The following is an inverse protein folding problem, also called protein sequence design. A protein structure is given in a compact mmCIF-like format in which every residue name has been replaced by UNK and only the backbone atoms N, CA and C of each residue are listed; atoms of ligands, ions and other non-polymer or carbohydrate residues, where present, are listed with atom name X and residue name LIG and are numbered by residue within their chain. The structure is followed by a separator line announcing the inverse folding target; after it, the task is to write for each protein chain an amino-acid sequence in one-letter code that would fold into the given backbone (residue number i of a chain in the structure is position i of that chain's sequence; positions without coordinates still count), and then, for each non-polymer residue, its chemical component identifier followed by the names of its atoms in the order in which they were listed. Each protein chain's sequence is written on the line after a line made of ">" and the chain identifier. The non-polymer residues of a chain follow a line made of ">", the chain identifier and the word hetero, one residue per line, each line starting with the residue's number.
data_IF_862193708687
#
_entry.id   IF_862193708687
#
_cell.length_a   1.000
_cell.length_b   1.000
_cell.length_c   1.000
_cell.angle_alpha   90.00
_cell.angle_beta   90.00
_cell.angle_gamma   90.00
#
_symmetry.space_group_name_H-M   'P 1'
#
loop_
_entity.id
_entity.type
_entity.pdbx_description
1 polymer ?
#
# COMPACT_ATOMS: atom_id res chain seq x y z
N UNK A 1 -31.60 1.95 2.82
CA UNK A 1 -30.21 2.16 3.15
C UNK A 1 -29.54 0.33 3.51
N UNK A 2 -28.82 0.22 2.10
CA UNK A 2 -28.33 -0.75 2.58
C UNK A 2 -27.28 -0.93 4.27
N UNK A 3 -27.37 -2.00 4.94
CA UNK A 3 -26.85 -1.73 6.44
C UNK A 3 -25.40 -2.09 5.67
N UNK A 4 -24.56 -1.18 6.28
CA UNK A 4 -22.85 -1.39 6.08
C UNK A 4 -22.76 -2.64 6.84
N UNK A 5 -22.16 -4.10 6.15
CA UNK A 5 -21.74 -4.83 6.88
C UNK A 5 -20.40 -4.12 7.26
N UNK A 6 -20.49 -4.88 8.68
CA UNK A 6 -19.35 -4.35 9.99
C UNK A 6 -17.92 -5.40 9.35
N UNK A 7 -18.28 -6.26 8.66
CA UNK A 7 -17.21 -6.82 8.02
C UNK A 7 -16.53 -6.72 6.60
N UNK A 8 -16.66 -5.17 6.19
CA UNK A 8 -16.39 -4.90 4.90
C UNK A 8 -15.90 -3.79 4.82
N UNK A 9 -14.43 -4.01 4.51
CA UNK A 9 -13.50 -2.91 4.39
C UNK A 9 -13.45 -2.59 2.55
N UNK A 10 -13.61 -0.95 2.71
CA UNK A 10 -13.70 -0.25 1.43
C UNK A 10 -12.66 0.51 0.93
N UNK A 11 -11.80 0.93 0.09
CA UNK A 11 -11.21 2.09 -0.04
C UNK A 11 -11.92 2.60 -1.57
N UNK A 12 -11.83 3.73 -1.50
CA UNK A 12 -12.54 4.27 -2.96
C UNK A 12 -11.14 4.28 -4.13
N UNK A 13 -11.70 3.48 -5.29
CA UNK A 13 -10.73 3.63 -6.18
C UNK A 13 -9.77 4.97 -6.45
N UNK A 14 -10.56 5.83 -6.44
CA UNK A 14 -9.62 7.07 -6.95
C UNK A 14 -8.81 7.18 -5.85
N UNK A 15 -8.99 6.98 -4.72
CA UNK A 15 -8.21 7.05 -3.69
C UNK A 15 -6.92 5.99 -3.44
N UNK A 16 -7.31 4.73 -3.73
CA UNK A 16 -6.43 3.76 -4.77
C UNK A 16 -5.35 3.95 -5.08
N UNK A 17 -6.24 4.76 -6.63
CA UNK A 17 -5.24 5.51 -7.62
C UNK A 17 -4.26 5.87 -7.33
N UNK A 18 -4.49 7.43 -6.41
CA UNK A 18 -3.78 8.37 -5.73
C UNK A 18 -2.60 7.69 -4.88
N UNK A 19 -2.78 6.96 -3.94
CA UNK A 19 -1.63 6.06 -3.35
C UNK A 19 -0.21 5.11 -4.18
N UNK A 20 -0.98 4.47 -5.82
CA UNK A 20 -0.52 3.99 -6.16
C UNK A 20 0.58 4.70 -6.96
N UNK A 21 0.18 5.85 -7.20
CA UNK A 21 0.75 7.08 -7.90
C UNK A 21 2.02 7.37 -7.17
N UNK A 22 1.30 7.75 -6.00
CA UNK A 22 2.60 8.23 -4.89
C UNK A 22 3.69 7.09 -4.87
N UNK A 23 3.05 5.71 -4.50
CA UNK A 23 4.14 5.11 -4.18
C UNK A 23 4.73 4.58 -5.42
N UNK A 24 4.47 5.19 -6.60
CA UNK A 24 4.91 4.90 -8.06
C UNK A 24 6.33 6.15 -8.20
N UNK A 25 5.97 7.20 -7.32
CA UNK A 25 6.95 7.92 -7.51
C UNK A 25 7.61 8.52 -6.14
N UNK A 26 7.48 7.61 -5.39
CA UNK A 26 8.42 7.66 -4.12
C UNK A 26 10.15 7.63 -4.24
N UNK A 27 10.77 8.35 -4.33
CA UNK A 27 12.04 7.35 -4.85
C UNK A 27 12.98 7.11 -3.94
N UNK A 28 12.45 6.79 -2.62
CA UNK A 28 13.06 5.47 -1.77
C UNK A 28 12.39 4.06 -1.96
N UNK A 29 10.85 4.23 -1.77
CA UNK A 29 10.08 3.22 -2.41
C UNK A 29 11.01 2.65 -3.73
N UNK A 30 11.31 3.80 -4.94
CA UNK A 30 11.91 3.07 -5.92
C UNK A 30 13.34 2.46 -6.15
N UNK A 31 14.36 2.54 -5.17
CA UNK A 31 15.21 1.59 -4.55
C UNK A 31 15.61 0.85 -4.95
N UNK A 32 14.12 0.40 -3.47
CA UNK A 32 13.89 -0.74 -2.79
C UNK A 32 13.20 -1.30 -3.81
N UNK A 33 12.61 -1.17 -4.20
CA UNK A 33 11.12 -1.87 -5.00
C UNK A 33 11.39 -2.07 -6.25
N UNK A 34 12.17 -1.34 -7.22
CA UNK A 34 12.34 -0.86 -8.32
C UNK A 34 11.44 0.14 -9.33
N UNK A 35 11.19 0.64 -10.21
CA UNK A 35 9.83 1.11 -10.99
C UNK A 35 9.58 0.60 -12.03
N UNK A 36 8.12 0.43 -11.74
CA UNK A 36 7.13 0.94 -11.01
C UNK A 36 7.39 0.18 -9.42
N UNK A 37 7.08 1.09 -8.35
CA UNK A 37 7.06 0.41 -7.53
C UNK A 37 5.90 -0.76 -6.66
N UNK A 38 4.81 -0.15 -7.93
CA UNK A 38 3.42 -1.00 -7.56
C UNK A 38 3.95 -2.64 -8.50
N UNK A 39 4.43 -3.05 -8.91
CA UNK A 39 4.75 -4.31 -9.40
C UNK A 39 5.30 -5.25 -8.46
N UNK A 40 5.93 -4.40 -7.36
CA UNK A 40 6.31 -5.86 -6.48
C UNK A 40 5.39 -5.79 -5.06
N UNK A 41 4.19 -5.09 -5.01
CA UNK A 41 3.08 -5.05 -3.95
C UNK A 41 2.14 -5.46 -4.47
N UNK A 42 1.47 -6.42 -3.28
CA UNK A 42 -0.43 -6.73 -3.16
C UNK A 42 -0.61 -6.30 -2.55
N UNK A 43 -2.53 -5.70 -2.53
CA UNK A 43 -3.20 -5.52 -2.00
C UNK A 43 -3.79 -7.18 -1.47
N UNK A 44 -4.13 -6.68 0.24
CA UNK A 44 -4.36 -8.48 0.34
C UNK A 44 -5.68 -7.56 1.51
N UNK A 45 -6.92 -8.77 1.23
CA UNK A 45 -8.20 -9.08 1.98
C UNK A 45 -8.37 -9.84 2.61
N UNK A 46 -8.31 -10.16 3.73
CA UNK A 46 -8.38 -11.07 5.03
C UNK A 46 -8.83 -10.61 6.41
N UNK A 47 -10.15 -11.47 6.41
CA UNK A 47 -10.64 -10.69 8.05
C UNK A 47 -10.96 -9.45 8.25
N UNK A 48 -11.85 -8.35 7.15
CA UNK A 48 -11.96 -7.43 7.35
C UNK A 48 -10.53 -6.26 7.37
N UNK A 49 -9.89 -6.58 6.93
CA UNK A 49 -8.40 -5.42 6.82
C UNK A 49 -8.29 -5.83 5.44
N UNK A 50 -7.52 -4.65 5.24
CA UNK A 50 -6.91 -4.47 3.62
C UNK A 50 -5.70 -3.70 3.76
N UNK A 51 -4.77 -4.73 3.41
CA UNK A 51 -3.47 -4.14 3.56
C UNK A 51 -2.62 -3.82 1.97
N UNK A 52 -1.26 -3.11 2.29
CA UNK A 52 -0.60 -3.39 1.08
C UNK A 52 0.99 -3.75 1.44
N UNK A 53 0.94 -5.28 1.08
CA UNK A 53 2.38 -5.65 1.16
C UNK A 53 2.93 -5.91 0.01
N UNK A 54 4.38 -6.54 0.65
CA UNK A 54 5.52 -6.70 -0.58
C UNK A 54 4.72 -8.11 -1.42
N UNK A 55 5.15 -8.33 -2.37
CA UNK A 55 4.32 -9.72 -3.59
C UNK A 55 5.14 -10.83 -3.44
N UNK A 56 6.07 -11.22 -2.54
CA UNK A 56 7.15 -12.24 -2.23
C UNK A 56 7.96 -11.80 -3.54
N UNK A 57 8.50 -11.13 -4.18
CA UNK A 57 9.29 -10.42 -5.22
C UNK A 57 11.08 -9.99 -5.02
N UNK A 58 10.23 -9.52 -3.91
CA UNK A 58 12.45 -9.11 -3.39
C UNK A 58 12.25 -9.53 -1.65
N UNK A 59 13.84 -9.72 -1.25
CA UNK A 59 13.79 -10.22 -0.02
C UNK A 59 14.66 -8.83 0.47
N UNK A 60 13.32 -8.30 1.20
CA UNK A 60 13.85 -7.27 2.55
C UNK A 60 14.39 -7.51 3.75
N UNK A 61 15.33 -6.58 3.47
CA UNK A 61 16.34 -6.49 5.15
C UNK A 61 15.35 -5.78 6.07
N UNK A 62 16.00 -5.65 7.40
CA UNK A 62 14.84 -5.15 8.76
C UNK A 62 14.91 -3.47 8.37
N UNK A 63 16.23 -2.73 7.71
CA UNK A 63 15.96 -1.27 7.73
C UNK A 63 15.21 -0.97 6.17
N UNK A 64 15.13 -2.06 5.33
CA UNK A 64 14.56 -1.57 4.14
C UNK A 64 13.16 -1.78 4.91
N UNK A 65 12.62 -2.54 5.47
CA UNK A 65 11.06 -3.26 5.90
C UNK A 65 10.39 -1.67 6.87
N UNK A 66 11.19 -1.50 7.44
CA UNK A 66 11.32 -0.14 8.35
C UNK A 66 10.41 0.85 7.57
N UNK A 67 11.96 1.27 6.65
CA UNK A 67 11.46 2.01 6.09
C UNK A 67 10.51 2.22 5.08
N UNK A 68 10.22 0.78 4.24
CA UNK A 68 9.21 0.55 3.46
C UNK A 68 7.82 0.75 4.29
N UNK A 69 7.49 0.67 5.52
CA UNK A 69 6.47 0.53 6.15
C UNK A 69 5.82 2.19 6.99
N UNK A 70 7.19 2.95 7.12
CA UNK A 70 6.87 4.18 7.54
C UNK A 70 6.41 5.15 6.14
N UNK A 71 7.23 4.43 4.87
CA UNK A 71 6.58 5.40 4.01
C UNK A 71 5.68 5.07 3.72
N UNK A 72 4.73 3.75 3.44
CA UNK A 72 3.55 2.90 3.00
C UNK A 72 2.25 4.14 4.02
N UNK A 73 2.71 3.79 5.56
CA UNK A 73 1.81 4.90 6.29
C UNK A 73 1.69 6.33 5.86
N UNK A 74 2.48 6.78 5.25
CA UNK A 74 2.92 8.45 5.54
C UNK A 74 1.87 8.72 4.17
N UNK A 75 1.95 7.73 2.89
CA UNK A 75 1.65 7.76 1.93
C UNK A 75 -0.50 7.52 2.35
N UNK A 76 -0.90 6.04 2.16
CA UNK A 76 -1.85 6.11 2.80
C UNK A 76 -2.49 6.92 3.89
N UNK A 77 -1.97 7.96 4.71
CA UNK A 77 -2.54 8.91 5.46
C UNK A 77 -2.89 10.11 4.99
N UNK A 78 -1.95 10.39 3.55
CA UNK A 78 -2.24 11.46 2.73
C UNK A 78 -3.46 11.48 1.76
N UNK A 79 -3.51 10.54 1.52
CA UNK A 79 -4.45 10.01 0.70
C UNK A 79 -6.55 9.65 1.11
N UNK A 80 -5.99 9.50 2.34
CA UNK A 80 -7.61 8.80 3.31
C UNK A 80 -8.33 10.10 3.92
N UNK A 81 -7.99 11.41 3.43
CA UNK A 81 -8.38 12.11 4.55
C UNK A 81 -9.52 13.05 3.73
#
# INVERSE_FOLDING_TARGET
>A
MEKIDKERVGIRMDVLYNIIEDLNNDPELQRIFGSPVSKSLVAVAEDDDLRIEEGGAIDLGEEETERFLEILNRIIKANTV
#
